data_IF_727237875890
#
_entry.id   IF_727237875890
#
_cell.length_a   1.000
_cell.length_b   1.000
_cell.length_c   1.000
_cell.angle_alpha   90.00
_cell.angle_beta   90.00
_cell.angle_gamma   90.00
#
_symmetry.space_group_name_H-M   'P 1'
#
loop_
_entity.id
_entity.type
_entity.pdbx_description
1 polymer ?
#
# COMPACT_ATOMS: atom_id res chain seq x y z
N UNK A 1 15.18 -3.20 -6.66
CA UNK A 1 16.10 -2.15 -5.53
C UNK A 1 14.84 -1.17 -4.58
N UNK A 2 14.92 -1.03 -3.75
CA UNK A 2 14.22 -0.29 -2.99
C UNK A 2 14.45 1.02 -3.08
N UNK A 3 13.17 2.07 -3.13
CA UNK A 3 13.58 3.44 -3.19
C UNK A 3 12.94 3.71 -1.84
N UNK A 4 13.94 4.80 -1.53
CA UNK A 4 13.35 5.89 -0.24
C UNK A 4 13.81 7.20 -0.28
N UNK A 5 12.53 7.71 -0.01
CA UNK A 5 12.56 9.78 -0.18
C UNK A 5 13.82 9.65 1.07
N UNK A 6 14.43 10.84 0.90
CA UNK A 6 15.42 11.62 1.70
C UNK A 6 14.45 12.89 2.21
N UNK A 7 14.94 13.01 3.19
CA UNK A 7 13.98 14.11 3.91
C UNK A 7 15.35 15.29 4.23
N UNK A 8 15.40 16.91 3.91
CA UNK A 8 16.82 17.17 3.60
C UNK A 8 16.33 18.46 3.84
N UNK A 9 16.63 19.49 4.80
CA UNK A 9 16.46 21.02 5.52
C UNK A 9 17.43 21.59 5.34
N UNK A 10 17.62 22.73 4.84
CA UNK A 10 18.64 23.52 4.57
C UNK A 10 17.81 24.57 5.86
N UNK A 11 18.35 24.99 7.04
CA UNK A 11 18.39 25.85 7.81
C UNK A 11 19.64 26.99 7.96
N UNK A 12 19.38 28.07 8.17
CA UNK A 12 19.88 29.15 8.05
C UNK A 12 21.02 29.51 9.59
N UNK A 13 21.64 30.37 9.68
CA UNK A 13 22.53 30.32 10.97
C UNK A 13 21.38 31.41 12.55
N UNK A 14 20.30 31.56 11.72
CA UNK A 14 19.16 32.14 12.66
C UNK A 14 18.14 31.28 12.87
N UNK A 15 18.47 30.18 12.48
CA UNK A 15 17.54 29.20 12.81
C UNK A 15 16.12 28.46 11.97
N UNK A 16 16.20 29.58 11.16
CA UNK A 16 15.01 29.54 10.06
C UNK A 16 15.54 28.56 8.57
N UNK A 17 14.07 27.64 8.13
CA UNK A 17 14.40 26.47 7.06
C UNK A 17 14.27 27.69 5.79
N UNK A 18 15.22 27.19 5.09
CA UNK A 18 15.23 27.82 3.65
C UNK A 18 14.84 27.10 2.24
N UNK A 19 13.68 27.28 1.83
CA UNK A 19 13.12 26.70 0.47
C UNK A 19 14.02 27.44 -0.95
N UNK A 20 14.62 28.50 -0.72
CA UNK A 20 15.09 28.96 -1.75
C UNK A 20 16.29 28.88 -2.35
N UNK A 21 17.11 27.80 -1.21
CA UNK A 21 18.26 27.64 -1.52
C UNK A 21 18.80 25.68 -2.26
N UNK A 22 18.87 25.87 -3.47
CA UNK A 22 19.17 24.50 -4.43
C UNK A 22 19.65 23.68 -3.84
N UNK A 23 19.67 22.36 -3.27
CA UNK A 23 20.25 21.16 -3.04
C UNK A 23 20.69 20.88 -4.12
N UNK A 24 21.69 19.91 -3.87
CA UNK A 24 22.87 19.44 -4.69
C UNK A 24 23.16 17.97 -4.19
N UNK A 25 22.51 16.67 -4.69
CA UNK A 25 22.73 15.21 -4.15
C UNK A 25 23.60 14.75 -4.32
N UNK A 26 24.65 14.36 -4.29
CA UNK A 26 25.90 13.48 -4.83
C UNK A 26 26.13 11.46 -4.04
N UNK A 27 25.87 10.64 -4.91
CA UNK A 27 26.42 9.33 -4.28
C UNK A 27 27.78 9.22 -4.37
N UNK A 28 28.59 8.93 -3.24
CA UNK A 28 30.41 8.16 -3.74
C UNK A 28 30.23 7.38 -4.16
N UNK A 29 29.16 6.38 -4.68
CA UNK A 29 29.22 4.64 -5.19
C UNK A 29 27.84 4.75 -5.66
N UNK A 30 27.55 5.05 -6.86
CA UNK A 30 26.25 4.99 -7.53
C UNK A 30 25.87 3.54 -8.09
N UNK A 31 26.94 2.48 -8.09
CA UNK A 31 26.56 1.25 -7.95
C UNK A 31 25.37 0.49 -7.19
N UNK A 32 25.83 1.00 -5.66
CA UNK A 32 25.39 0.42 -4.66
C UNK A 32 24.00 1.70 -4.00
N UNK A 33 24.35 2.95 -4.25
CA UNK A 33 22.69 3.77 -3.73
C UNK A 33 23.40 5.18 -5.47
N UNK A 34 22.43 5.12 -5.74
CA UNK A 34 22.02 6.10 -7.10
C UNK A 34 20.91 7.17 -6.24
N UNK A 35 21.00 8.34 -6.75
CA UNK A 35 20.37 9.70 -6.33
C UNK A 35 19.36 9.72 -7.24
N UNK A 36 18.00 9.44 -7.17
CA UNK A 36 17.16 10.22 -8.41
C UNK A 36 16.17 11.06 -8.03
N UNK A 37 15.31 11.83 -9.05
CA UNK A 37 14.77 13.15 -8.67
C UNK A 37 14.02 13.24 -7.35
N UNK A 38 13.24 14.44 -7.46
CA UNK A 38 13.40 14.28 -6.34
C UNK A 38 13.90 14.26 -4.68
N UNK A 39 14.90 13.85 -4.70
CA UNK A 39 15.58 13.44 -3.52
C UNK A 39 15.16 12.43 -2.87
N UNK A 40 15.29 11.25 -3.99
CA UNK A 40 14.90 9.55 -3.47
C UNK A 40 16.64 8.71 -4.01
N UNK A 41 16.73 7.91 -3.02
CA UNK A 41 17.96 7.05 -3.04
C UNK A 41 17.09 5.80 -3.74
N UNK A 42 17.89 5.56 -4.31
CA UNK A 42 17.61 3.85 -5.39
C UNK A 42 18.66 3.27 -4.50
N UNK A 43 18.31 1.91 -4.12
CA UNK A 43 19.64 0.72 -3.83
C UNK A 43 19.68 0.44 -4.74
N UNK A 44 20.49 -0.11 -5.49
CA UNK A 44 21.25 -1.09 -6.57
C UNK A 44 21.81 -2.12 -6.17
N UNK A 45 22.86 -2.37 -5.35
CA UNK A 45 23.39 -3.26 -5.01
C UNK A 45 23.65 -3.50 -3.67
N UNK A 46 23.95 -4.39 -2.68
CA UNK A 46 24.88 -4.32 -1.59
C UNK A 46 26.16 -3.67 -1.88
N UNK A 47 26.26 -3.47 -0.37
CA UNK A 47 27.64 -2.78 -0.15
C UNK A 47 27.78 -1.17 0.50
N UNK A 48 28.79 -0.75 0.97
CA UNK A 48 28.64 1.13 1.48
C UNK A 48 28.83 1.91 0.43
N UNK A 49 27.82 2.97 0.90
CA UNK A 49 28.00 4.01 -0.11
C UNK A 49 27.58 5.45 0.97
N UNK A 50 28.16 6.66 0.34
CA UNK A 50 27.95 7.77 1.19
C UNK A 50 26.87 8.72 0.40
N UNK A 51 25.94 9.56 1.37
CA UNK A 51 25.15 10.60 0.22
C UNK A 51 25.87 11.68 0.65
N UNK A 52 26.25 13.32 -0.13
CA UNK A 52 26.56 14.21 0.35
C UNK A 52 25.71 15.13 -0.54
N UNK A 53 25.11 16.16 0.64
CA UNK A 53 24.04 17.25 0.10
C UNK A 53 24.75 18.05 0.47
N UNK A 54 24.96 19.21 -0.29
CA UNK A 54 25.52 20.55 -1.31
C UNK A 54 24.59 21.29 -0.93
N UNK A 55 24.56 22.36 -0.30
CA UNK A 55 23.70 23.55 -0.05
C UNK A 55 24.21 24.74 0.47
N UNK A 56 24.09 25.77 -0.51
CA UNK A 56 25.10 27.04 0.00
C UNK A 56 26.41 27.11 0.43
N UNK A 57 27.15 26.30 -0.43
CA UNK A 57 27.96 26.13 0.16
C UNK A 57 28.66 24.98 1.55
N UNK A 58 27.54 24.58 2.12
CA UNK A 58 27.25 23.80 3.31
C UNK A 58 27.65 22.22 2.92
N UNK A 59 28.13 21.72 3.24
CA UNK A 59 27.87 20.22 2.62
C UNK A 59 27.48 19.35 3.65
N UNK A 60 27.14 18.23 3.90
CA UNK A 60 26.86 17.24 5.27
C UNK A 60 26.78 16.06 4.68
N UNK A 61 26.60 15.08 5.31
CA UNK A 61 27.23 13.60 4.42
C UNK A 61 26.35 12.46 5.21
N UNK A 62 25.55 12.00 4.86
CA UNK A 62 25.36 10.34 5.73
C UNK A 62 25.56 8.93 4.61
N UNK A 63 26.30 8.12 5.73
CA UNK A 63 26.74 6.71 5.34
C UNK A 63 25.64 5.57 4.98
N UNK A 64 25.72 4.87 3.94
CA UNK A 64 24.36 4.21 3.84
C UNK A 64 25.39 2.61 3.88
N UNK A 65 24.46 1.59 3.88
CA UNK A 65 24.77 0.36 4.38
C UNK A 65 23.51 -0.37 3.56
N UNK A 66 23.44 -0.76 2.23
CA UNK A 66 22.95 -1.85 1.83
C UNK A 66 23.07 -3.42 1.94
N UNK A 67 22.62 -4.00 2.55
CA UNK A 67 22.47 -5.34 2.89
C UNK A 67 22.26 -6.31 1.62
N UNK A 68 22.62 -7.29 1.08
CA UNK A 68 21.76 -8.39 0.83
C UNK A 68 20.37 -8.83 0.91
N UNK A 69 19.76 -8.67 -0.47
CA UNK A 69 18.55 -9.07 -0.39
C UNK A 69 18.24 -10.91 0.20
N UNK A 70 18.00 -11.41 1.54
CA UNK A 70 18.25 -12.62 1.77
C UNK A 70 16.76 -13.73 1.61
N UNK A 71 16.11 -12.79 0.65
CA UNK A 71 14.73 -13.66 0.37
C UNK A 71 15.01 -14.42 -0.87
N UNK A 72 14.59 -15.57 -0.90
CA UNK A 72 14.97 -16.53 -1.91
C UNK A 72 13.28 -17.15 -2.25
N UNK A 73 12.56 -17.19 -1.84
CA UNK A 73 10.87 -17.20 -2.15
C UNK A 73 9.91 -15.99 -1.75
N UNK A 74 8.81 -16.15 -2.13
CA UNK A 74 7.48 -16.14 -1.69
C UNK A 74 7.03 -17.11 -1.59
N UNK A 75 5.96 -17.09 -0.32
CA UNK A 75 4.70 -18.07 -0.32
C UNK A 75 3.26 -17.21 -0.10
N UNK A 76 2.75 -17.07 -1.07
CA UNK A 76 1.17 -16.65 -1.14
C UNK A 76 -0.18 -17.57 -0.94
N UNK A 77 -0.86 -17.09 -0.29
CA UNK A 77 -2.06 -17.25 -0.21
C UNK A 77 -3.40 -16.83 0.08
N UNK A 78 -4.45 -17.31 -0.14
CA UNK A 78 -5.62 -16.48 -0.01
C UNK A 78 -6.52 -17.39 0.84
N UNK A 79 -7.35 -16.61 2.18
CA UNK A 79 -7.86 -16.80 2.66
C UNK A 79 -9.34 -17.89 1.99
N UNK A 80 -9.75 -17.79 0.56
CA UNK A 80 -10.54 -18.32 -0.64
C UNK A 80 -10.25 -17.54 -1.59
N UNK A 81 -10.52 -18.23 -2.79
CA UNK A 81 -9.94 -18.25 -3.98
C UNK A 81 -11.25 -18.74 -4.90
N UNK A 82 -12.35 -18.07 -4.47
CA UNK A 82 -13.07 -18.08 -5.23
C UNK A 82 -14.67 -17.10 -4.44
N UNK A 83 -14.93 -16.57 -4.69
CA UNK A 83 -16.29 -15.43 -4.61
C UNK A 83 -17.04 -14.75 -5.47
N UNK A 84 -16.93 -13.75 -5.00
CA UNK A 84 -17.81 -12.44 -5.56
C UNK A 84 -17.10 -11.24 -6.04
N UNK A 85 -17.95 -10.45 -7.13
CA UNK A 85 -17.30 -9.36 -6.78
C UNK A 85 -17.74 -8.22 -5.79
N UNK A 86 -16.81 -7.42 -5.26
CA UNK A 86 -17.16 -6.46 -4.05
C UNK A 86 -16.88 -7.52 -2.80
N UNK A 87 -16.42 -8.40 -2.87
CA UNK A 87 -15.76 -9.15 -1.61
C UNK A 87 -14.39 -9.04 -1.09
N UNK A 88 -14.06 -8.91 -0.23
CA UNK A 88 -12.98 -8.71 0.38
C UNK A 88 -12.34 -10.11 0.35
N UNK A 89 -11.19 -10.35 -0.43
CA UNK A 89 -10.26 -11.07 -0.68
C UNK A 89 -9.30 -11.19 0.33
N UNK A 90 -8.47 -12.29 1.41
CA UNK A 90 -7.15 -11.75 2.09
C UNK A 90 -6.10 -12.50 1.70
N UNK A 91 -5.07 -11.84 1.81
CA UNK A 91 -4.02 -12.59 1.23
C UNK A 91 -2.82 -12.58 1.91
N UNK A 92 -1.79 -13.69 2.28
CA UNK A 92 -1.00 -13.53 3.29
C UNK A 92 -0.14 -14.29 1.94
N UNK A 93 0.79 -13.32 2.60
CA UNK A 93 2.66 -13.53 1.83
C UNK A 93 3.64 -13.49 3.03
N UNK A 94 4.21 -14.59 2.59
CA UNK A 94 5.32 -14.70 3.89
C UNK A 94 6.95 -15.13 2.67
N UNK A 95 7.77 -14.05 3.29
CA UNK A 95 9.01 -14.04 2.89
C UNK A 95 9.96 -15.25 3.07
N UNK A 96 10.59 -16.05 2.70
CA UNK A 96 12.11 -16.99 2.94
C UNK A 96 13.05 -16.86 2.67
N UNK A 97 14.13 -17.02 3.03
CA UNK A 97 15.43 -17.41 2.79
C UNK A 97 15.71 -19.03 2.30
N UNK A 98 17.17 -19.05 1.74
CA UNK A 98 17.47 -20.02 0.99
C UNK A 98 17.39 -21.73 1.59
N UNK A 99 16.97 -21.07 3.05
CA UNK A 99 16.88 -22.33 4.05
C UNK A 99 15.56 -22.39 4.62
N UNK A 100 14.76 -21.87 3.88
CA UNK A 100 13.20 -21.86 4.45
C UNK A 100 13.00 -20.86 5.63
N UNK A 101 13.73 -20.23 6.42
CA UNK A 101 13.67 -19.57 7.42
C UNK A 101 13.17 -18.00 6.96
N UNK A 102 12.18 -17.91 7.57
CA UNK A 102 10.97 -16.37 7.21
C UNK A 102 12.00 -15.13 7.86
N UNK A 103 11.47 -14.68 6.65
CA UNK A 103 12.39 -13.53 6.53
C UNK A 103 11.44 -12.42 7.34
N UNK A 104 11.40 -12.13 8.12
CA UNK A 104 10.36 -10.59 8.80
C UNK A 104 10.71 -9.33 8.27
N UNK A 105 9.47 -8.34 8.11
CA UNK A 105 9.50 -7.27 7.58
C UNK A 105 9.83 -6.88 6.20
N UNK A 106 9.62 -7.93 5.45
CA UNK A 106 9.92 -8.06 3.93
C UNK A 106 9.20 -7.02 3.35
N UNK A 107 9.90 -6.25 2.44
CA UNK A 107 8.78 -5.43 2.04
C UNK A 107 8.39 -5.93 0.68
N UNK A 108 7.34 -6.87 1.11
CA UNK A 108 6.61 -7.59 0.02
C UNK A 108 5.40 -5.96 -0.75
N UNK A 109 5.75 -6.43 -1.94
CA UNK A 109 4.99 -5.34 -3.32
C UNK A 109 3.29 -6.44 -3.85
N UNK A 110 2.37 -6.09 -3.55
CA UNK A 110 1.48 -7.02 -3.72
C UNK A 110 0.78 -6.02 -5.08
N UNK A 111 0.08 -6.69 -6.22
CA UNK A 111 -0.25 -6.46 -7.59
C UNK A 111 -0.94 -7.22 -8.00
N UNK A 112 -1.95 -6.79 -9.30
CA UNK A 112 -2.97 -7.74 -9.46
C UNK A 112 -2.98 -7.73 -11.03
N UNK A 113 -3.43 -8.77 -11.85
CA UNK A 113 -3.50 -8.51 -13.30
C UNK A 113 -4.75 -9.89 -13.83
N UNK A 114 -5.84 -9.42 -14.60
CA UNK A 114 -6.50 -10.37 -14.35
C UNK A 114 -7.28 -10.16 -16.07
N UNK A 115 -8.28 -11.35 -15.98
CA UNK A 115 -9.33 -10.77 -17.36
C UNK A 115 -10.84 -11.07 -16.99
N UNK A 116 -11.59 -10.29 -17.27
CA UNK A 116 -12.71 -10.14 -17.23
C UNK A 116 -13.93 -10.96 -17.86
N UNK A 117 -14.58 -11.26 -17.34
CA UNK A 117 -15.84 -12.21 -17.85
C UNK A 117 -16.66 -11.66 -18.98
N UNK A 118 -16.63 -10.92 -18.45
CA UNK A 118 -16.88 -9.73 -19.80
C UNK A 118 -15.98 -9.08 -20.97
N UNK A 119 -15.88 -9.62 -21.72
CA UNK A 119 -14.60 -9.40 -22.83
C UNK A 119 -14.93 -7.80 -23.04
N UNK A 120 -15.43 -6.94 -23.11
CA UNK A 120 -15.86 -5.37 -23.17
C UNK A 120 -15.10 -4.67 -21.63
N UNK A 121 -14.82 -5.34 -20.83
CA UNK A 121 -14.40 -4.70 -19.41
C UNK A 121 -13.20 -5.51 -19.24
N UNK A 122 -12.50 -3.99 -19.00
CA UNK A 122 -10.66 -4.28 -18.44
C UNK A 122 -11.07 -5.05 -16.58
N UNK A 123 -10.19 -6.12 -16.07
CA UNK A 123 -10.63 -6.23 -14.92
C UNK A 123 -10.63 -4.95 -13.79
N UNK A 124 -11.36 -4.63 -12.95
CA UNK A 124 -11.10 -3.62 -12.30
C UNK A 124 -10.79 -3.99 -10.96
N UNK A 125 -10.21 -3.26 -10.09
CA UNK A 125 -10.38 -3.76 -8.42
C UNK A 125 -8.82 -2.80 -7.64
N UNK A 126 -9.40 -3.07 -6.22
CA UNK A 126 -8.33 -2.73 -5.33
C UNK A 126 -7.46 -3.73 -4.79
N UNK A 127 -5.97 -3.25 -4.97
CA UNK A 127 -5.39 -4.50 -4.14
C UNK A 127 -4.41 -3.53 -2.89
N UNK A 128 -4.35 -3.49 -1.87
CA UNK A 128 -3.68 -2.86 -1.33
C UNK A 128 -2.43 -3.78 -0.50
N UNK A 129 -1.23 -2.66 -0.13
CA UNK A 129 -0.06 -3.27 0.37
C UNK A 129 -0.17 -4.28 1.90
N UNK A 130 -1.10 -4.56 2.41
CA UNK A 130 -1.37 -4.91 3.53
C UNK A 130 -2.37 -6.75 3.10
N UNK A 131 -2.27 -6.87 1.25
CA UNK A 131 -2.66 -7.91 1.06
C UNK A 131 -3.82 -8.08 1.57
N UNK A 132 -4.89 -6.78 0.96
CA UNK A 132 -6.71 -6.93 0.53
C UNK A 132 -6.66 -6.70 -0.75
N UNK A 133 -7.78 -7.75 -1.75
CA UNK A 133 -7.69 -7.69 -2.87
C UNK A 133 -9.43 -6.99 -2.46
N UNK A 134 -10.07 -6.35 -3.62
CA UNK A 134 -11.78 -6.20 -3.66
C UNK A 134 -11.54 -6.23 -5.42
N UNK A 135 -12.12 -7.10 -6.04
CA UNK A 135 -12.61 -7.05 -7.43
C UNK A 135 -13.91 -6.56 -7.55
N UNK A 136 -13.99 -5.22 -8.64
CA UNK A 136 -15.24 -4.59 -8.71
C UNK A 136 -16.33 -5.15 -9.72
N UNK A 137 -15.47 -6.19 -10.48
CA UNK A 137 -15.76 -6.72 -11.33
C UNK A 137 -15.85 -8.61 -11.95
N UNK A 138 -16.89 -9.20 -12.02
CA UNK A 138 -16.60 -10.76 -12.14
C UNK A 138 -15.29 -11.04 -13.46
N UNK A 139 -14.72 -11.69 -13.01
CA UNK A 139 -13.18 -12.11 -13.80
C UNK A 139 -12.20 -13.34 -12.72
N UNK A 140 -11.30 -13.43 -13.59
CA UNK A 140 -10.29 -14.15 -12.95
C UNK A 140 -8.98 -13.02 -12.72
N UNK A 141 -8.68 -12.86 -11.58
CA UNK A 141 -7.54 -12.27 -10.74
C UNK A 141 -6.40 -12.63 -10.78
N UNK A 142 -5.15 -12.60 -11.31
CA UNK A 142 -4.00 -13.23 -11.13
C UNK A 142 -2.82 -12.41 -10.12
N UNK A 143 -3.20 -12.64 -8.82
CA UNK A 143 -2.39 -11.70 -7.65
C UNK A 143 -0.91 -11.93 -7.66
N UNK A 144 -0.23 -11.20 -7.88
CA UNK A 144 1.58 -11.71 -7.63
C UNK A 144 2.00 -10.72 -6.61
N UNK A 145 2.62 -11.38 -5.43
CA UNK A 145 3.39 -11.12 -4.64
C UNK A 145 4.55 -11.16 -4.55
N UNK A 146 5.36 -9.71 -4.59
CA UNK A 146 6.92 -10.05 -4.70
C UNK A 146 7.84 -9.15 -3.88
N UNK A 147 9.32 -9.46 -3.90
CA UNK A 147 9.96 -8.64 -3.05
C UNK A 147 11.56 -8.87 -3.68
N UNK A 148 12.39 -8.18 -4.57
CA UNK A 148 13.31 -8.55 -5.45
C UNK A 148 13.08 -9.03 -6.57
N UNK A 149 13.81 -10.35 -6.73
CA UNK A 149 13.64 -11.23 -7.66
C UNK A 149 12.77 -12.66 -7.39
N UNK A 150 12.37 -12.73 -5.66
CA UNK A 150 11.10 -13.26 -4.99
C UNK A 150 9.68 -12.78 -5.53
N UNK A 151 9.62 -13.71 -6.57
CA UNK A 151 7.59 -13.84 -6.86
C UNK A 151 7.05 -15.00 -6.62
N UNK A 152 5.43 -14.78 -6.05
CA UNK A 152 4.72 -15.58 -6.02
C UNK A 152 3.43 -15.36 -6.37
N UNK A 153 2.23 -16.25 -7.02
CA UNK A 153 1.19 -15.97 -7.69
C UNK A 153 -0.16 -16.81 -7.24
N UNK A 154 -1.25 -16.08 -7.10
CA UNK A 154 -2.62 -17.31 -7.05
C UNK A 154 -3.48 -16.56 -8.06
N UNK A 155 -4.65 -17.21 -8.29
CA UNK A 155 -5.60 -17.37 -8.93
C UNK A 155 -6.41 -17.55 -8.49
N UNK A 156 -7.76 -15.63 -7.92
CA UNK A 156 -9.21 -15.71 -7.62
C UNK A 156 -10.21 -16.10 -8.40
N UNK A 157 -11.14 -16.39 -8.45
CA UNK A 157 -12.39 -16.20 -9.24
C UNK A 157 -13.37 -14.96 -8.59
N UNK A 158 -13.58 -14.10 -9.59
CA UNK A 158 -14.67 -13.24 -8.79
C UNK A 158 -16.02 -13.73 -9.39
N UNK A 159 -16.94 -14.27 -8.87
CA UNK A 159 -18.38 -14.39 -9.68
C UNK A 159 -19.39 -13.01 -9.90
N UNK A 160 -20.01 -12.75 -10.56
CA UNK A 160 -21.19 -12.26 -10.26
C UNK A 160 -22.06 -11.85 -9.08
N UNK A 161 -21.76 -10.36 -8.42
CA UNK A 161 -23.06 -10.49 -7.25
C UNK A 161 -24.52 -10.56 -7.33
N UNK A 162 -24.80 -11.30 -7.72
CA UNK A 162 -26.30 -11.46 -8.21
C UNK A 162 -27.17 -11.60 -6.86
N UNK A 163 -27.36 -10.40 -6.13
CA UNK A 163 -27.66 -10.44 -5.20
C UNK A 163 -29.00 -9.68 -5.34
N UNK A 164 -30.21 -9.42 -5.17
CA UNK A 164 -31.04 -8.74 -4.81
C UNK A 164 -31.34 -8.93 -3.07
N UNK A 165 -31.30 -7.42 -2.25
CA UNK A 165 -32.08 -7.46 -1.25
C UNK A 165 -33.16 -6.56 -1.20
N UNK A 166 -34.02 -7.24 -0.31
CA UNK A 166 -35.45 -5.81 -0.13
C UNK A 166 -35.09 -5.15 1.34
N UNK A 167 -35.03 -4.07 1.10
CA UNK A 167 -35.22 -3.11 2.40
C UNK A 167 -36.68 -2.79 2.95
N UNK A 168 -36.97 -3.75 3.73
CA UNK A 168 -38.39 -3.29 4.49
C UNK A 168 -38.68 -2.39 5.69
N UNK A 169 -39.45 -1.43 5.37
CA UNK A 169 -39.36 -0.06 6.31
C UNK A 169 -40.14 -1.00 7.76
N UNK A 170 -39.04 -1.23 8.72
CA UNK A 170 -39.75 -1.11 9.91
C UNK A 170 -40.15 -0.21 11.22
N UNK A 171 -39.99 0.74 10.62
CA UNK A 171 -40.40 1.83 11.79
C UNK A 171 -40.62 3.33 11.08
N UNK A 172 -41.15 4.46 11.49
CA UNK A 172 -40.62 5.62 10.83
C UNK A 172 -41.15 6.52 11.85
N UNK A 173 -40.02 7.30 12.25
CA UNK A 173 -40.28 8.31 13.68
C UNK A 173 -40.23 9.59 12.59
N UNK A 174 -40.88 10.99 13.17
CA UNK A 174 -40.82 11.79 12.20
C UNK A 174 -40.95 12.94 13.05
N UNK A 175 -39.70 14.16 13.16
CA UNK A 175 -39.58 15.23 13.95
C UNK A 175 -40.30 16.24 12.93
N UNK A 176 -41.54 16.44 13.49
CA UNK A 176 -42.41 17.95 12.69
C UNK A 176 -41.92 19.40 12.71
N UNK A 177 -41.29 19.44 13.23
CA UNK A 177 -41.04 20.83 13.43
C UNK A 177 -39.53 21.28 12.95
N UNK A 178 -38.84 20.66 12.71
CA UNK A 178 -36.79 20.57 11.62
C UNK A 178 -36.70 19.72 10.86
N UNK A 179 -36.14 20.39 9.89
CA UNK A 179 -35.06 19.46 9.03
C UNK A 179 -34.10 18.77 9.81
N UNK A 180 -33.86 17.45 9.52
CA UNK A 180 -33.00 16.75 10.10
C UNK A 180 -31.81 16.68 8.56
N UNK A 181 -30.69 16.94 8.99
CA UNK A 181 -29.34 16.83 8.36
C UNK A 181 -28.41 15.24 8.20
N UNK A 182 -28.15 15.17 9.02
CA UNK A 182 -27.53 14.14 9.64
C UNK A 182 -27.81 12.59 9.95
N UNK A 183 -27.55 11.23 10.08
CA UNK A 183 -27.55 10.11 11.15
C UNK A 183 -26.39 9.60 11.21
N UNK A 184 -26.01 9.62 13.01
CA UNK A 184 -24.99 8.48 13.21
C UNK A 184 -25.64 7.24 13.99
N UNK A 185 -25.20 6.48 13.65
CA UNK A 185 -25.12 4.83 14.33
C UNK A 185 -24.50 4.64 15.16
N UNK A 186 -24.83 4.15 15.97
CA UNK A 186 -23.76 3.30 17.55
C UNK A 186 -24.33 2.43 18.02
N UNK A 187 -23.79 1.48 18.83
CA UNK A 187 -23.88 0.53 19.56
C UNK A 187 -23.41 0.96 20.59
N UNK A 188 -24.81 1.57 22.21
CA UNK A 188 -24.43 1.42 23.12
C UNK A 188 -24.22 0.53 24.47
N UNK A 189 -23.46 1.24 25.30
CA UNK A 189 -23.04 0.22 26.42
C UNK A 189 -23.88 -0.73 26.73
N UNK A 190 -25.26 -0.64 26.47
CA UNK A 190 -26.01 -1.87 26.41
C UNK A 190 -26.68 -2.73 25.73
N UNK A 191 -25.84 -2.60 24.86
CA UNK A 191 -26.08 -3.39 23.66
C UNK A 191 -27.28 -3.01 22.59
N UNK A 192 -27.95 -2.01 22.84
CA UNK A 192 -29.05 -1.79 21.89
C UNK A 192 -27.98 -0.72 20.85
N UNK A 193 -28.71 -0.34 19.62
CA UNK A 193 -28.52 0.30 18.54
C UNK A 193 -29.28 1.95 19.06
N UNK A 194 -28.92 2.70 19.08
CA UNK A 194 -29.12 4.38 18.72
C UNK A 194 -28.67 5.26 17.43
N UNK A 195 -29.70 6.06 17.20
CA UNK A 195 -29.27 6.56 16.17
C UNK A 195 -29.36 8.25 16.76
N UNK A 196 -28.47 8.88 16.38
CA UNK A 196 -28.57 10.74 16.74
C UNK A 196 -28.89 11.26 15.59
N UNK A 197 -29.80 12.06 15.13
CA UNK A 197 -29.73 13.10 14.02
C UNK A 197 -29.26 14.58 14.31
N UNK A 198 -29.08 15.31 13.52
CA UNK A 198 -29.18 16.85 13.31
C UNK A 198 -30.04 17.27 13.06
N UNK A 199 -30.42 18.56 14.07
CA UNK A 199 -31.89 19.56 13.78
C UNK A 199 -31.18 21.34 13.46
#
# INVERSE_FOLDING_TARGET
GITVPLSIKVIDKAGFERSDVPIELKSSNEKVVSVAPFYKLIARSSGKSSITASAGGVDTKINISIQENPIAKIELTSDMIEGRSGDVFTLKAVAKDKNDKVVADAPINYSFTGESYDVSAAPSGLITQVGKLVADEPGLYVINASCGSAAASVTISANERNITRKIDLVGRGSINTKHTSDLWIWEGVDGKDYAVTGT
#
